data_IF_796677777215
#
_entry.id   IF_796677777215
#
_cell.length_a   1.000
_cell.length_b   1.000
_cell.length_c   1.000
_cell.angle_alpha   90.00
_cell.angle_beta   90.00
_cell.angle_gamma   90.00
#
_symmetry.space_group_name_H-M   'P 1'
#
loop_
_entity.id
_entity.type
_entity.pdbx_description
1 polymer ?
#
# COMPACT_ATOMS: atom_id res chain seq x y z
N UNK A 1 -29.28 -17.58 49.38
CA UNK A 1 -30.14 -17.83 48.65
C UNK A 1 -29.40 -18.14 47.04
N UNK A 2 -29.56 -19.05 46.13
CA UNK A 2 -28.99 -19.03 45.03
C UNK A 2 -29.93 -18.40 43.78
N UNK A 3 -28.93 -17.93 43.15
CA UNK A 3 -29.70 -18.40 41.35
C UNK A 3 -30.69 -17.14 41.27
N UNK A 4 -30.93 -16.44 39.85
CA UNK A 4 -30.24 -17.15 38.54
C UNK A 4 -29.92 -15.54 37.95
N UNK A 5 -28.46 -16.18 37.38
CA UNK A 5 -28.45 -14.98 35.91
C UNK A 5 -29.41 -14.69 34.82
N UNK A 6 -29.29 -13.68 33.82
CA UNK A 6 -29.59 -13.65 32.63
C UNK A 6 -27.85 -12.61 31.70
N UNK A 7 -26.90 -13.33 31.75
CA UNK A 7 -25.44 -12.85 30.63
C UNK A 7 -26.44 -13.07 29.34
N UNK A 8 -27.13 -12.07 29.11
CA UNK A 8 -27.71 -11.83 27.64
C UNK A 8 -28.66 -10.30 26.94
N UNK A 9 -28.08 -9.33 27.73
CA UNK A 9 -28.21 -7.82 27.94
C UNK A 9 -27.06 -7.31 27.23
N UNK A 10 -26.21 -7.27 27.91
CA UNK A 10 -24.86 -5.99 27.64
C UNK A 10 -24.03 -6.64 26.39
N UNK A 11 -25.04 -7.46 25.55
CA UNK A 11 -23.82 -7.78 23.97
C UNK A 11 -24.61 -7.48 22.99
N UNK A 12 -25.76 -6.76 23.14
CA UNK A 12 -26.60 -6.53 21.97
C UNK A 12 -26.88 -5.26 22.07
N UNK A 13 -26.56 -4.31 22.86
CA UNK A 13 -27.21 -3.09 22.95
C UNK A 13 -26.35 -1.78 21.87
N UNK A 14 -25.32 -2.39 21.62
CA UNK A 14 -24.08 -1.23 20.80
C UNK A 14 -24.11 -1.69 19.49
N UNK A 15 -24.98 -2.59 18.25
CA UNK A 15 -25.13 -2.76 17.19
C UNK A 15 -26.30 -1.79 16.65
N UNK A 16 -26.63 -0.33 16.59
CA UNK A 16 -26.74 0.33 15.70
C UNK A 16 -26.03 1.64 16.02
N UNK A 17 -25.57 0.87 14.26
CA UNK A 17 -24.60 1.95 13.55
C UNK A 17 -24.57 3.39 13.41
N UNK A 18 -23.95 3.67 14.17
CA UNK A 18 -22.69 5.20 14.10
C UNK A 18 -21.58 4.96 13.71
N UNK A 19 -21.06 5.08 12.28
CA UNK A 19 -19.89 5.03 12.36
C UNK A 19 -18.97 5.84 13.14
N UNK A 20 -18.09 5.16 13.56
CA UNK A 20 -17.23 5.37 14.85
C UNK A 20 -16.36 6.56 13.95
N UNK A 21 -15.98 8.20 14.50
CA UNK A 21 -15.55 9.24 14.03
C UNK A 21 -14.22 8.43 14.00
N UNK A 22 -13.17 9.10 13.47
CA UNK A 22 -11.19 8.80 13.52
C UNK A 22 -11.22 9.30 14.47
N UNK A 23 -10.90 8.39 15.75
CA UNK A 23 -10.06 9.15 16.06
C UNK A 23 -8.69 8.74 16.16
N UNK A 24 -7.84 9.80 16.06
CA UNK A 24 -6.48 10.04 15.68
C UNK A 24 -5.60 9.47 16.86
N UNK A 25 -4.80 8.89 17.29
CA UNK A 25 -4.14 8.24 18.31
C UNK A 25 -2.66 8.70 18.15
N UNK A 26 -1.86 9.85 18.55
CA UNK A 26 -0.65 10.15 18.57
C UNK A 26 0.33 9.35 18.84
N UNK A 27 0.10 8.16 19.65
CA UNK A 27 1.11 7.34 19.93
C UNK A 27 2.23 5.77 19.54
N UNK A 28 3.32 6.70 19.16
CA UNK A 28 4.28 5.86 18.78
C UNK A 28 4.29 5.19 17.57
N UNK A 29 5.25 5.13 16.62
CA UNK A 29 6.44 5.42 16.31
C UNK A 29 7.06 5.38 14.91
N UNK A 30 7.91 5.75 14.61
CA UNK A 30 8.64 6.05 13.02
C UNK A 30 8.90 4.45 12.13
N UNK A 31 8.06 4.12 11.69
CA UNK A 31 7.29 3.14 11.07
C UNK A 31 7.37 3.58 10.09
N UNK A 32 7.91 3.29 8.92
CA UNK A 32 7.60 3.84 7.68
C UNK A 32 6.67 3.05 7.02
N UNK A 33 5.91 3.56 6.13
CA UNK A 33 5.13 2.59 5.54
C UNK A 33 4.97 1.42 5.05
N UNK A 34 3.71 0.90 5.41
CA UNK A 34 3.77 -1.07 5.91
C UNK A 34 3.50 -1.59 4.17
N UNK A 35 2.75 -0.68 3.17
CA UNK A 35 2.38 -1.73 1.97
C UNK A 35 3.33 -1.36 0.85
N UNK A 36 4.49 -0.74 0.80
CA UNK A 36 5.12 0.17 0.00
C UNK A 36 6.33 -0.72 0.13
N UNK A 37 6.85 -0.99 1.46
CA UNK A 37 7.80 -1.97 1.84
C UNK A 37 7.52 -3.90 1.35
N UNK A 38 6.26 -3.73 1.16
CA UNK A 38 6.32 -5.26 0.93
C UNK A 38 5.66 -5.17 -1.24
N UNK A 39 6.05 -6.75 -1.51
CA UNK A 39 5.34 -6.86 -2.51
C UNK A 39 3.84 -7.29 -2.89
N UNK A 40 3.01 -5.99 -2.45
CA UNK A 40 1.98 -6.13 -2.55
C UNK A 40 1.55 -5.05 -4.10
N UNK A 41 2.21 -4.52 -4.58
CA UNK A 41 2.19 -3.22 -5.47
C UNK A 41 3.84 -3.56 -6.60
N UNK A 42 3.61 -3.95 -7.44
CA UNK A 42 4.54 -4.81 -8.47
C UNK A 42 4.33 -4.06 -9.95
N UNK A 43 5.55 -4.39 -10.50
CA UNK A 43 5.37 -3.98 -12.06
C UNK A 43 4.42 -4.73 -12.28
N UNK A 44 3.99 -4.52 -13.63
CA UNK A 44 3.03 -5.58 -14.34
C UNK A 44 3.56 -6.67 -15.02
N UNK A 45 2.36 -7.51 -14.77
CA UNK A 45 3.14 -8.98 -14.73
C UNK A 45 3.67 -9.01 -16.43
N UNK A 46 4.45 -10.06 -16.75
CA UNK A 46 4.79 -10.54 -17.89
C UNK A 46 3.23 -11.36 -18.50
N UNK A 47 3.55 -11.84 -19.35
CA UNK A 47 2.73 -12.83 -19.94
C UNK A 47 2.48 -14.12 -19.09
N UNK A 48 4.10 -14.33 -19.03
CA UNK A 48 3.97 -15.81 -18.12
C UNK A 48 3.60 -15.83 -16.42
N UNK A 49 3.50 -14.32 -15.97
CA UNK A 49 3.14 -14.50 -14.21
C UNK A 49 1.66 -14.44 -13.94
N UNK A 50 1.62 -15.62 -12.75
CA UNK A 50 0.14 -15.16 -12.33
C UNK A 50 -0.74 -14.54 -11.80
N UNK A 51 -1.91 -14.30 -12.21
CA UNK A 51 -3.05 -13.13 -11.62
C UNK A 51 -3.04 -12.85 -10.31
N UNK A 52 -2.75 -13.33 -9.80
CA UNK A 52 -2.27 -13.97 -8.08
C UNK A 52 -0.99 -13.91 -7.50
N UNK A 53 -1.45 -13.12 -6.21
CA UNK A 53 0.03 -13.18 -5.57
C UNK A 53 -0.25 -13.79 -3.86
N UNK A 54 0.17 -14.11 -3.00
CA UNK A 54 1.03 -13.89 -1.70
C UNK A 54 2.00 -13.17 -1.21
N UNK A 55 1.75 -12.53 0.14
CA UNK A 55 2.90 -11.70 0.29
C UNK A 55 2.66 -12.21 1.93
N UNK A 56 4.03 -13.09 2.01
CA UNK A 56 4.08 -12.63 4.02
C UNK A 56 4.51 -11.34 4.49
N UNK A 57 3.33 -10.71 5.08
CA UNK A 57 3.28 -9.17 5.85
C UNK A 57 3.48 -9.95 7.47
N UNK A 58 3.89 -10.70 8.19
CA UNK A 58 4.03 -10.96 9.44
C UNK A 58 4.88 -10.24 10.02
N UNK A 59 6.53 -10.10 9.48
CA UNK A 59 7.38 -8.95 9.84
C UNK A 59 6.73 -7.77 10.31
N UNK A 60 5.74 -6.82 9.42
CA UNK A 60 5.95 -5.62 9.28
C UNK A 60 4.76 -5.39 10.06
N UNK A 61 3.55 -6.45 10.07
CA UNK A 61 2.07 -6.40 10.09
C UNK A 61 1.87 -6.63 11.62
N UNK A 62 2.99 -7.82 12.28
CA UNK A 62 2.48 -8.25 13.51
C UNK A 62 2.84 -6.87 14.57
N UNK A 63 3.71 -5.31 13.96
CA UNK A 63 3.68 -4.51 14.74
C UNK A 63 2.57 -3.55 14.99
N UNK A 64 1.30 -3.77 14.03
CA UNK A 64 0.04 -2.97 14.07
C UNK A 64 -0.80 -2.98 15.65
N UNK A 65 -1.30 -2.17 15.97
CA UNK A 65 -1.73 -1.96 17.31
C UNK A 65 -3.23 -3.43 17.18
N UNK A 66 -3.81 -3.65 16.04
CA UNK A 66 -4.38 -4.94 16.02
C UNK A 66 -3.81 -6.17 16.12
N UNK A 67 -2.48 -6.15 15.40
CA UNK A 67 -2.06 -7.32 15.73
C UNK A 67 -1.38 -7.55 17.04
N UNK A 68 -1.04 -6.54 17.77
CA UNK A 68 -0.82 -6.34 19.20
C UNK A 68 -1.60 -6.87 19.98
N UNK A 69 -2.65 -6.28 20.06
CA UNK A 69 -3.78 -6.35 20.69
C UNK A 69 -4.68 -7.85 20.68
N UNK A 70 -4.54 -8.35 19.75
CA UNK A 70 -5.09 -9.66 19.34
C UNK A 70 -3.91 -10.75 19.43
N UNK A 71 -2.62 -10.41 19.52
CA UNK A 71 -1.52 -11.66 19.00
C UNK A 71 -1.75 -11.96 18.13
N UNK A 72 -1.69 -11.50 16.69
CA UNK A 72 -1.52 -11.88 15.70
C UNK A 72 0.17 -12.10 15.21
N UNK A 73 0.82 -13.18 14.42
CA UNK A 73 1.80 -13.57 14.80
C UNK A 73 1.76 -13.74 13.05
N UNK A 74 1.11 -14.48 12.41
CA UNK A 74 0.91 -14.52 11.33
C UNK A 74 -0.59 -14.13 10.44
N UNK A 75 0.62 -12.91 9.47
CA UNK A 75 -0.40 -12.14 8.29
C UNK A 75 0.16 -12.35 7.02
N UNK A 76 -1.02 -12.45 6.42
CA UNK A 76 -0.91 -12.55 4.98
C UNK A 76 -1.75 -12.05 3.91
N UNK A 77 -0.91 -11.39 3.05
CA UNK A 77 -1.60 -10.71 1.68
C UNK A 77 -1.92 -11.31 0.96
N UNK A 78 -3.44 -11.87 0.37
CA UNK A 78 -3.62 -12.44 -0.80
C UNK A 78 -4.28 -12.05 -1.65
N UNK A 79 -4.50 -12.34 -3.25
CA UNK A 79 -5.39 -11.98 -4.26
C UNK A 79 -4.93 -11.38 -5.09
N UNK A 80 -5.28 -10.51 -6.21
CA UNK A 80 -4.86 -9.92 -7.29
C UNK A 80 -3.41 -9.17 -7.34
N UNK A 81 -2.79 -9.36 -8.12
CA UNK A 81 -1.75 -8.45 -8.13
C UNK A 81 -1.96 -7.00 -8.91
N UNK A 82 -1.41 -6.19 -7.75
CA UNK A 82 -1.35 -4.34 -8.10
C UNK A 82 0.09 -4.03 -8.99
N UNK A 83 -0.35 -3.60 -9.69
CA UNK A 83 0.39 -2.24 -10.37
C UNK A 83 0.16 -1.12 -10.33
N UNK A 84 2.11 -0.59 -10.52
CA UNK A 84 2.23 0.76 -9.93
C UNK A 84 1.45 1.91 -11.16
N UNK A 85 1.13 1.70 -12.15
CA UNK A 85 0.67 2.51 -13.03
C UNK A 85 -1.20 3.08 -12.56
N UNK A 86 -1.64 2.05 -12.51
CA UNK A 86 -2.89 2.39 -12.06
C UNK A 86 -3.51 1.76 -11.15
N UNK A 87 -3.27 1.03 -9.95
CA UNK A 87 -3.81 0.26 -9.18
C UNK A 87 -2.87 0.93 -8.12
N UNK A 88 -1.75 1.30 -7.92
CA UNK A 88 -0.77 2.01 -6.93
C UNK A 88 -1.57 4.02 -6.89
N UNK A 89 -1.71 4.13 -7.80
CA UNK A 89 -2.24 5.55 -7.92
C UNK A 89 -3.67 5.77 -7.55
N UNK A 90 -4.73 4.39 -7.91
CA UNK A 90 -6.08 4.47 -7.33
C UNK A 90 -6.01 4.25 -5.16
N UNK A 91 -4.83 3.24 -5.06
CA UNK A 91 -4.91 3.22 -3.70
C UNK A 91 -4.29 4.43 -3.13
N UNK A 92 -3.41 5.09 -3.58
CA UNK A 92 -2.78 6.56 -3.14
C UNK A 92 -4.43 7.61 -2.66
N UNK A 93 -4.90 7.62 -3.85
CA UNK A 93 -6.59 7.97 -4.20
C UNK A 93 -7.01 8.20 -3.13
N UNK A 94 -7.49 6.23 -2.67
CA UNK A 94 -7.99 5.83 -1.19
C UNK A 94 -7.19 6.38 -0.11
N UNK A 95 -6.25 6.61 0.00
CA UNK A 95 -5.43 6.48 1.00
C UNK A 95 -5.62 8.55 1.53
N UNK A 96 -5.80 9.27 0.12
CA UNK A 96 -5.67 10.57 0.45
C UNK A 96 -7.21 11.25 0.25
N UNK A 97 -8.43 10.14 0.01
CA UNK A 97 -9.55 10.45 0.31
C UNK A 97 -10.01 10.60 2.01
N UNK A 98 -9.83 9.09 2.28
CA UNK A 98 -9.45 9.05 3.79
C UNK A 98 -9.02 10.17 4.63
N UNK A 99 -7.76 10.66 4.44
CA UNK A 99 -7.10 11.38 5.37
C UNK A 99 -7.89 12.44 5.61
N UNK A 100 -8.60 13.01 4.30
CA UNK A 100 -9.65 14.39 4.28
C UNK A 100 -10.58 14.27 4.77
N UNK A 101 -11.53 13.16 4.59
CA UNK A 101 -12.63 13.46 4.33
C UNK A 101 -13.11 12.02 5.35
N UNK A 102 -12.05 11.21 5.96
CA UNK A 102 -12.45 9.90 6.89
C UNK A 102 -12.39 10.56 8.33
N UNK A 103 -12.44 11.78 8.53
CA UNK A 103 -12.15 11.67 10.21
C UNK A 103 -13.36 11.79 10.71
N UNK A 104 -14.95 11.44 10.40
CA UNK A 104 -16.49 11.40 10.83
C UNK A 104 -16.54 10.33 10.43
N UNK A 105 -16.25 9.03 9.39
CA UNK A 105 -16.90 7.82 9.24
C UNK A 105 -15.86 7.28 7.84
N UNK A 106 -15.72 5.71 8.41
CA UNK A 106 -15.26 4.75 8.01
C UNK A 106 -15.73 4.72 6.50
N UNK A 107 -16.67 5.36 5.93
CA UNK A 107 -17.23 5.75 4.91
C UNK A 107 -17.30 7.07 4.16
N UNK A 108 -16.87 7.00 2.97
CA UNK A 108 -16.81 7.88 2.53
C UNK A 108 -17.29 8.50 0.74
N UNK A 109 -17.99 9.64 0.79
CA UNK A 109 -18.75 10.24 -0.75
C UNK A 109 -17.66 11.32 -1.42
N UNK A 110 -17.32 11.17 -2.33
CA UNK A 110 -16.52 12.66 -2.92
C UNK A 110 -17.18 12.46 -4.73
N UNK A 111 -16.88 13.47 -5.34
CA UNK A 111 -16.95 13.33 -6.82
C UNK A 111 -15.83 12.87 -7.61
N UNK A 112 -16.08 12.02 -8.72
CA UNK A 112 -15.21 11.15 -8.86
C UNK A 112 -14.23 12.23 -9.97
N UNK A 113 -14.53 13.15 -10.51
CA UNK A 113 -13.64 14.13 -10.50
C UNK A 113 -12.24 14.32 -9.53
N UNK A 114 -12.86 15.06 -8.77
CA UNK A 114 -11.84 14.80 -7.49
C UNK A 114 -10.85 13.69 -7.00
N UNK A 115 -11.94 12.50 -6.48
CA UNK A 115 -10.87 11.44 -6.60
C UNK A 115 -9.84 10.75 -7.30
N UNK A 116 -10.14 10.72 -8.96
CA UNK A 116 -9.06 10.90 -10.12
C UNK A 116 -7.94 11.72 -9.67
N UNK A 117 -8.34 13.34 -9.44
CA UNK A 117 -6.73 14.04 -8.58
C UNK A 117 -6.31 13.41 -7.85
N UNK A 118 -7.12 13.06 -7.03
CA UNK A 118 -6.45 12.11 -5.93
C UNK A 118 -5.62 11.59 -5.72
N UNK A 119 -6.31 10.50 -6.64
CA UNK A 119 -5.01 9.54 -7.61
C UNK A 119 -4.07 10.11 -8.06
N UNK A 120 -3.95 11.25 -8.72
CA UNK A 120 -2.27 11.94 -9.79
C UNK A 120 -2.95 11.73 -11.20
N UNK A 121 -4.32 11.51 -11.16
CA UNK A 121 -4.46 11.45 -12.79
C UNK A 121 -4.71 13.26 -13.35
N UNK A 122 -4.51 13.38 -14.51
CA UNK A 122 -4.74 14.65 -15.01
C UNK A 122 -5.90 15.07 -15.08
N UNK A 123 -6.70 16.33 -14.89
CA UNK A 123 -8.06 16.44 -15.66
C UNK A 123 -8.17 16.29 -16.94
N UNK A 124 -7.43 16.74 -17.98
CA UNK A 124 -7.64 16.34 -19.25
C UNK A 124 -7.60 14.90 -19.57
N UNK A 125 -7.49 13.66 -18.52
CA UNK A 125 -7.72 12.39 -19.37
C UNK A 125 -8.63 11.98 -18.05
N UNK A 126 -9.79 12.46 -17.51
CA UNK A 126 -11.02 11.76 -17.11
C UNK A 126 -11.77 11.38 -18.33
N UNK A 127 -11.84 10.48 -19.02
CA UNK A 127 -12.35 10.00 -19.96
C UNK A 127 -12.98 8.54 -19.44
N UNK A 128 -13.48 7.82 -20.32
CA UNK A 128 -14.37 6.40 -20.10
C UNK A 128 -13.48 5.39 -19.69
N UNK A 129 -12.26 5.32 -20.67
CA UNK A 129 -10.61 4.66 -20.43
C UNK A 129 -10.57 4.85 -18.56
N UNK A 130 -10.08 6.33 -18.35
CA UNK A 130 -9.99 6.56 -17.46
C UNK A 130 -10.66 5.77 -15.78
N UNK A 131 -11.92 6.03 -16.36
CA UNK A 131 -13.54 5.53 -15.43
C UNK A 131 -13.32 4.12 -15.18
N UNK A 132 -13.20 3.35 -16.69
CA UNK A 132 -12.86 1.83 -16.44
C UNK A 132 -11.75 1.40 -15.64
N UNK A 133 -10.32 2.20 -15.34
CA UNK A 133 -9.30 1.96 -15.25
C UNK A 133 -9.54 1.75 -13.70
N UNK A 134 -10.26 2.67 -12.96
CA UNK A 134 -10.36 3.18 -11.43
C UNK A 134 -11.45 1.66 -11.44
N UNK A 135 -12.55 1.87 -12.50
CA UNK A 135 -13.40 0.85 -11.79
C UNK A 135 -12.66 -0.72 -11.33
N UNK A 136 -12.02 -1.18 -12.73
CA UNK A 136 -10.56 -2.09 -12.19
C UNK A 136 -9.95 -1.99 -11.23
N UNK A 137 -9.29 -0.92 -10.91
CA UNK A 137 -8.20 -0.99 -9.75
C UNK A 137 -9.56 -1.06 -8.50
N UNK A 138 -10.44 -0.34 -8.33
CA UNK A 138 -11.01 -0.41 -6.95
C UNK A 138 -11.46 -2.29 -7.12
N UNK A 139 -11.74 -3.03 -8.01
CA UNK A 139 -11.98 -4.25 -7.51
C UNK A 139 -10.80 -5.36 -7.59
N UNK A 140 -9.89 -4.73 -7.82
CA UNK A 140 -8.67 -5.78 -7.46
C UNK A 140 -8.71 -5.02 -5.64
N UNK A 141 -7.99 -4.22 -5.36
CA UNK A 141 -8.57 -3.61 -4.48
C UNK A 141 -9.23 -4.04 -3.21
N UNK A 142 -10.68 -4.12 -3.70
CA UNK A 142 -11.61 -5.22 -2.64
C UNK A 142 -11.18 -6.07 -2.50
N UNK A 143 -10.54 -6.98 -3.56
CA UNK A 143 -10.04 -8.49 -3.93
C UNK A 143 -8.96 -8.70 -2.66
N UNK A 144 -8.13 -7.96 -2.56
CA UNK A 144 -6.58 -7.97 -1.75
C UNK A 144 -7.13 -8.28 -0.47
N UNK A 145 -6.95 -9.45 0.29
CA UNK A 145 -7.44 -10.14 1.09
C UNK A 145 -6.25 -9.68 2.07
N UNK A 146 -6.40 -9.52 3.40
CA UNK A 146 -5.41 -9.40 4.62
C UNK A 146 -5.89 -10.66 5.70
N UNK A 147 -5.10 -11.29 5.82
CA UNK A 147 -5.59 -12.77 6.50
C UNK A 147 -4.31 -12.45 8.00
N UNK A 148 -4.49 -12.15 9.07
CA UNK A 148 -4.65 -12.37 10.69
C UNK A 148 -4.92 -13.50 11.02
N UNK A 149 -3.77 -14.08 11.65
CA UNK A 149 -3.52 -15.02 12.45
C UNK A 149 -2.85 -15.70 13.66
N UNK A 150 -3.67 -15.65 14.56
CA UNK A 150 -3.19 -16.54 15.96
C UNK A 150 -2.65 -17.80 15.73
N UNK A 151 -0.89 -18.07 15.69
CA UNK A 151 -0.26 -19.15 15.62
C UNK A 151 -0.68 -19.81 14.04
N UNK A 152 0.41 -21.15 13.79
CA UNK A 152 -0.11 -21.69 12.79
C UNK A 152 -1.45 -22.27 12.54
N UNK A 153 -2.33 -22.20 13.85
CA UNK A 153 -3.31 -23.18 13.83
C UNK A 153 -5.22 -22.53 13.88
N UNK A 154 -5.09 -21.47 13.70
CA UNK A 154 -5.82 -20.63 13.46
C UNK A 154 -6.44 -20.48 14.54
N UNK A 155 -6.08 -20.40 15.89
CA UNK A 155 -6.85 -20.69 17.25
C UNK A 155 -7.73 -19.35 17.30
N UNK A 156 -7.22 -17.74 16.56
CA UNK A 156 -7.77 -16.94 16.55
C UNK A 156 -7.82 -16.01 14.76
N UNK A 157 -8.30 -15.52 14.31
CA UNK A 157 -8.18 -15.14 12.75
C UNK A 157 -9.31 -14.15 12.22
N UNK A 158 -8.77 -12.98 11.72
CA UNK A 158 -9.17 -11.84 11.50
C UNK A 158 -9.10 -11.79 9.83
N UNK A 159 -9.94 -11.63 8.83
CA UNK A 159 -9.90 -11.53 7.65
C UNK A 159 -10.20 -9.84 7.10
N UNK A 160 -9.82 -9.08 6.51
CA UNK A 160 -10.58 -8.28 6.00
C UNK A 160 -9.58 -7.86 4.69
N UNK A 161 -9.94 -6.57 3.94
CA UNK A 161 -9.42 -6.39 2.48
C UNK A 161 -8.74 -5.32 2.46
N UNK A 162 -7.67 -4.39 1.83
CA UNK A 162 -7.15 -3.15 1.47
C UNK A 162 -8.07 -2.18 1.23
N UNK A 163 -9.40 -2.71 1.17
CA UNK A 163 -10.74 -1.50 0.71
C UNK A 163 -12.05 -2.66 0.94
N UNK A 164 -12.91 -2.19 1.90
CA UNK A 164 -14.11 -3.15 1.97
C UNK A 164 -15.59 -2.99 0.73
N UNK A 165 -15.85 -1.72 0.46
CA UNK A 165 -16.38 -1.55 -0.67
C UNK A 165 -15.70 0.01 -1.53
N UNK A 166 -16.05 0.02 -2.96
CA UNK A 166 -15.78 0.85 -4.00
C UNK A 166 -16.89 0.98 -4.66
N UNK A 167 -17.37 2.13 -4.72
CA UNK A 167 -19.07 2.20 -5.39
C UNK A 167 -18.06 3.42 -6.12
N UNK A 168 -18.58 3.32 -7.31
CA UNK A 168 -18.30 4.38 -8.37
C UNK A 168 -19.72 4.60 -9.26
N UNK A 169 -19.93 5.84 -9.23
CA UNK A 169 -20.91 6.10 -10.65
C UNK A 169 -20.53 6.76 -11.31
N UNK A 170 -20.23 6.74 -13.02
CA UNK A 170 -19.59 8.05 -14.05
C UNK A 170 -20.84 9.04 -14.08
N UNK A 171 -22.15 8.40 -14.38
CA UNK A 171 -23.05 9.65 -15.00
C UNK A 171 -23.50 10.32 -14.04
N UNK A 172 -23.37 9.91 -12.38
CA UNK A 172 -23.59 10.77 -11.10
C UNK A 172 -22.56 11.68 -10.52
N UNK A 173 -21.29 11.13 -11.21
CA UNK A 173 -20.07 11.72 -10.61
C UNK A 173 -19.60 11.13 -9.53
N UNK A 174 -20.10 10.23 -9.22
CA UNK A 174 -19.72 9.88 -7.21
C UNK A 174 -18.68 8.25 -7.13
N UNK A 175 -18.15 8.86 -6.21
CA UNK A 175 -17.36 7.64 -5.79
C UNK A 175 -17.20 7.83 -4.12
N UNK A 176 -18.04 6.23 -4.10
CA UNK A 176 -17.92 6.14 -2.39
C UNK A 176 -17.10 4.82 -1.83
N UNK A 177 -16.15 4.70 -0.92
CA UNK A 177 -15.24 4.34 -0.57
C UNK A 177 -15.94 4.15 0.67
N UNK A 178 -15.36 2.49 1.23
CA UNK A 178 -15.60 1.87 2.51
C UNK A 178 -14.00 1.25 2.83
N UNK A 179 -13.56 1.78 4.19
CA UNK A 179 -12.54 0.82 4.48
C UNK A 179 -12.74 0.18 6.14
N UNK A 180 -11.92 -0.52 6.58
CA UNK A 180 -11.92 -1.34 7.67
C UNK A 180 -11.54 -0.10 8.71
N UNK A 181 -11.73 -0.12 9.73
CA UNK A 181 -11.48 0.73 10.78
C UNK A 181 -10.28 -0.14 11.67
N UNK A 182 -9.82 -1.01 11.84
CA UNK A 182 -9.11 -1.98 12.24
C UNK A 182 -7.88 -1.89 11.69
N UNK A 183 -7.90 -1.42 10.48
CA UNK A 183 -6.74 -1.23 9.45
C UNK A 183 -6.29 0.48 9.68
N UNK A 184 -6.82 1.02 10.26
CA UNK A 184 -6.86 2.92 10.17
C UNK A 184 -5.65 3.26 10.33
N UNK A 185 -4.72 2.96 11.16
CA UNK A 185 -3.20 2.61 11.80
C UNK A 185 -2.53 1.98 10.18
N UNK A 186 -2.84 1.53 9.22
CA UNK A 186 -1.89 1.20 7.94
C UNK A 186 -1.81 2.27 6.88
N UNK A 187 -3.34 2.91 7.21
CA UNK A 187 -4.23 3.51 6.43
C UNK A 187 -3.21 5.11 6.63
N UNK A 188 -3.01 5.54 7.76
CA UNK A 188 -2.07 6.61 8.62
C UNK A 188 -0.81 6.60 8.18
N UNK A 189 -0.09 5.34 8.01
CA UNK A 189 1.44 4.96 7.88
C UNK A 189 1.47 5.27 6.15
N UNK A 190 0.63 4.72 5.47
CA UNK A 190 1.03 4.74 3.95
C UNK A 190 0.50 6.74 3.44
N UNK A 191 -0.31 7.07 4.63
CA UNK A 191 -0.42 8.66 3.55
C UNK A 191 0.81 9.71 3.83
N UNK A 192 1.90 9.26 4.60
CA UNK A 192 3.21 9.74 4.93
C UNK A 192 3.96 9.61 3.69
N UNK A 193 3.99 8.68 2.57
CA UNK A 193 4.05 8.52 1.31
C UNK A 193 3.73 9.46 0.31
N UNK A 194 2.21 10.18 0.25
CA UNK A 194 1.73 10.49 -0.24
C UNK A 194 2.67 12.14 -0.91
N UNK A 195 2.83 12.28 0.68
CA UNK A 195 3.59 13.69 0.42
C UNK A 195 5.20 14.15 0.11
N UNK A 196 5.45 12.61 -0.79
CA UNK A 196 6.56 12.81 -1.68
C UNK A 196 5.98 12.34 -3.21
N UNK A 197 5.06 12.30 -3.80
CA UNK A 197 5.01 12.14 -5.02
C UNK A 197 5.77 12.50 -6.13
N UNK A 198 6.96 13.43 -6.35
CA UNK A 198 7.29 14.04 -7.01
C UNK A 198 8.06 13.10 -8.05
N UNK A 199 8.78 12.06 -7.39
CA UNK A 199 9.94 10.81 -8.14
C UNK A 199 8.67 9.72 -8.81
N UNK A 200 7.47 9.67 -8.34
CA UNK A 200 6.11 8.58 -9.16
C UNK A 200 6.08 9.76 -10.27
N UNK A 201 5.34 11.00 -10.09
CA UNK A 201 5.51 11.81 -11.07
C UNK A 201 6.42 11.64 -12.10
N UNK A 202 7.47 11.90 -12.01
CA UNK A 202 8.93 12.04 -13.08
C UNK A 202 8.83 10.26 -13.23
N UNK A 203 8.79 8.98 -13.45
CA UNK A 203 8.71 8.22 -13.66
C UNK A 203 7.57 7.27 -14.31
N UNK A 204 7.14 8.12 -14.96
CA UNK A 204 5.85 7.54 -15.92
C UNK A 204 6.25 6.41 -16.56
N UNK A 205 5.30 4.83 -16.16
CA UNK A 205 5.14 3.83 -16.74
C UNK A 205 6.39 2.93 -16.66
N UNK A 206 7.68 3.78 -15.48
CA UNK A 206 8.78 2.83 -15.07
C UNK A 206 8.26 2.14 -13.76
N UNK A 207 7.29 1.15 -13.74
CA UNK A 207 6.59 0.34 -12.79
C UNK A 207 8.01 -0.20 -11.80
N UNK A 208 8.75 -0.82 -12.36
CA UNK A 208 10.39 -1.16 -11.53
C UNK A 208 11.04 -0.02 -10.71
N UNK A 209 11.07 1.10 -11.26
CA UNK A 209 11.78 2.36 -10.65
C UNK A 209 10.77 3.12 -9.76
N UNK A 210 9.54 3.04 -9.37
CA UNK A 210 8.49 3.51 -8.93
C UNK A 210 8.19 2.31 -7.92
N UNK A 211 8.30 1.24 -7.53
CA UNK A 211 8.26 0.28 -6.97
C UNK A 211 9.51 0.33 -5.96
N UNK A 212 10.72 0.46 -6.70
CA UNK A 212 12.14 0.78 -5.91
C UNK A 212 12.10 1.83 -5.38
N UNK A 213 11.58 2.80 -5.88
CA UNK A 213 11.32 4.30 -5.28
C UNK A 213 10.43 4.31 -3.77
N UNK A 214 9.28 3.51 -3.72
CA UNK A 214 8.46 3.61 -2.36
C UNK A 214 9.13 2.00 -1.65
N UNK A 215 10.18 1.63 -2.02
CA UNK A 215 10.53 0.67 -1.12
C UNK A 215 11.70 1.54 -0.39
N UNK A 216 12.50 2.37 -1.02
CA UNK A 216 13.65 3.01 -0.53
C UNK A 216 13.30 3.80 0.24
N UNK A 217 12.01 4.83 0.32
CA UNK A 217 11.69 6.04 -0.04
C UNK A 217 11.15 5.31 1.95
N UNK A 218 10.44 4.29 2.14
CA UNK A 218 10.07 3.56 2.94
C UNK A 218 11.09 3.01 4.14
N UNK A 219 12.34 2.82 3.79
CA UNK A 219 13.68 2.74 4.21
C UNK A 219 14.02 3.95 5.51
N UNK A 220 14.64 3.34 6.57
CA UNK A 220 14.87 4.51 7.75
C UNK A 220 15.75 5.43 7.01
N UNK A 221 16.49 7.08 7.10
CA UNK A 221 17.44 7.45 7.06
C UNK A 221 18.61 6.70 6.18
N UNK A 222 19.24 6.51 7.17
CA UNK A 222 20.49 5.55 7.05
C UNK A 222 20.29 3.56 7.40
N UNK A 223 19.72 3.71 5.95
CA UNK A 223 19.48 2.01 5.71
C UNK A 223 20.82 1.18 5.87
N UNK A 224 20.68 0.18 6.63
CA UNK A 224 21.83 -1.00 6.05
C UNK A 224 22.11 -1.26 4.24
N UNK A 225 23.41 -1.63 3.71
CA UNK A 225 23.18 -1.80 2.27
C UNK A 225 22.06 -2.76 1.95
N UNK A 226 21.54 -2.77 1.20
CA UNK A 226 20.01 -3.47 0.51
C UNK A 226 20.13 -4.64 -0.60
N UNK A 227 20.48 -5.66 0.14
CA UNK A 227 20.73 -6.79 -1.35
C UNK A 227 19.94 -6.98 -2.12
N UNK A 228 20.42 -7.65 -3.31
CA UNK A 228 19.44 -7.69 -4.65
C UNK A 228 18.33 -8.36 -4.82
N UNK A 229 18.62 -9.40 -3.38
CA UNK A 229 17.36 -10.41 -2.86
C UNK A 229 16.00 -9.60 -2.49
N UNK A 230 16.47 -8.77 -2.01
CA UNK A 230 15.34 -8.30 -0.99
C UNK A 230 14.82 -7.18 -1.91
N UNK A 231 15.46 -6.55 -3.08
CA UNK A 231 14.84 -5.67 -4.67
C UNK A 231 14.16 -6.76 -5.10
N UNK A 232 14.44 -7.89 -5.55
CA UNK A 232 13.61 -9.15 -6.36
C UNK A 232 12.72 -9.15 -5.58
N UNK A 233 12.78 -9.59 -3.96
CA UNK A 233 11.71 -9.48 -3.80
C UNK A 233 10.39 -8.72 -3.50
N UNK A 234 10.82 -7.19 -3.60
CA UNK A 234 10.14 -6.24 -3.65
C UNK A 234 9.54 -6.43 -4.77
N UNK A 235 9.96 -6.81 -6.08
CA UNK A 235 9.65 -6.40 -7.78
C UNK A 235 9.23 -7.71 -8.21
N UNK A 236 8.80 -8.79 -7.31
CA UNK A 236 8.02 -10.15 -7.01
C UNK A 236 8.13 -10.54 -9.05
N UNK A 237 9.54 -10.34 -9.66
CA UNK A 237 9.46 -10.97 -10.70
C UNK A 237 9.43 -12.72 -10.79
N UNK A 238 8.71 -13.14 -11.83
CA UNK A 238 9.07 -14.41 -12.27
C UNK A 238 10.01 -14.55 -13.44
N UNK A 239 10.43 -13.69 -13.93
CA UNK A 239 12.14 -13.38 -14.59
C UNK A 239 13.23 -14.18 -14.42
N UNK A 240 14.14 -14.86 -14.83
CA UNK A 240 15.49 -15.11 -14.61
C UNK A 240 15.85 -14.21 -13.55
N UNK A 241 16.76 -14.66 -12.55
CA UNK A 241 17.49 -14.15 -11.37
C UNK A 241 18.54 -12.92 -12.22
N UNK A 242 18.61 -13.05 -13.51
CA UNK A 242 20.05 -12.57 -14.16
C UNK A 242 19.40 -10.70 -14.79
N UNK A 243 18.20 -11.80 -15.39
CA UNK A 243 17.21 -10.67 -16.10
C UNK A 243 16.34 -9.82 -14.43
N UNK A 244 15.68 -10.29 -13.41
CA UNK A 244 15.64 -9.12 -12.30
C UNK A 244 16.58 -8.04 -12.15
N UNK A 245 18.34 -8.81 -11.40
CA UNK A 245 19.08 -8.11 -11.05
C UNK A 245 19.22 -7.03 -12.44
N UNK A 246 18.96 -7.31 -14.00
CA UNK A 246 18.98 -5.97 -15.02
C UNK A 246 18.48 -5.20 -14.68
N UNK A 247 17.00 -5.84 -14.42
CA UNK A 247 15.64 -4.72 -13.95
C UNK A 247 16.00 -4.38 -12.86
N UNK A 248 16.78 -4.45 -11.83
CA UNK A 248 17.00 -3.60 -10.78
C UNK A 248 17.92 -2.26 -10.80
N UNK A 249 18.82 -2.79 -11.76
CA UNK A 249 20.13 -1.86 -11.79
C UNK A 249 19.56 -0.68 -12.82
N UNK A 250 18.86 -0.99 -14.19
CA UNK A 250 18.65 -0.07 -14.51
C UNK A 250 17.27 1.19 -14.28
N UNK A 251 16.74 0.13 -12.88
CA UNK A 251 15.57 1.05 -12.01
C UNK A 251 15.89 2.17 -11.20
N UNK A 252 17.46 1.81 -10.71
CA UNK A 252 18.79 2.25 -10.13
C UNK A 252 18.96 3.50 -10.63
N UNK A 253 19.82 3.00 -11.47
CA UNK A 253 19.57 4.43 -12.71
C UNK A 253 18.64 5.28 -13.13
N UNK A 254 17.61 4.56 -13.09
CA UNK A 254 16.45 5.92 -13.12
C UNK A 254 16.09 6.37 -12.32
N UNK A 255 16.06 6.12 -11.10
CA UNK A 255 15.99 6.87 -9.74
C UNK A 255 17.59 8.01 -9.96
N UNK A 256 18.65 7.71 -9.90
CA UNK A 256 19.73 8.71 -9.98
C UNK A 256 19.37 9.72 -10.91
N UNK A 257 18.96 8.98 -12.07
CA UNK A 257 18.76 10.26 -13.49
C UNK A 257 17.98 11.19 -13.15
N UNK A 258 16.63 10.84 -12.09
CA UNK A 258 15.32 11.87 -11.93
C UNK A 258 16.20 12.34 -10.65
N UNK A 259 17.60 12.40 -10.01
CA UNK A 259 18.13 13.48 -9.11
C UNK A 259 17.79 12.46 -7.74
N UNK A 260 16.86 11.96 -7.71
CA UNK A 260 16.22 11.17 -6.50
C UNK A 260 17.49 10.37 -5.45
N UNK A 261 17.97 9.92 -6.17
CA UNK A 261 19.13 8.33 -5.35
C UNK A 261 20.20 8.67 -6.19
N UNK A 262 21.39 8.60 -5.04
CA UNK A 262 22.82 8.71 -5.17
C UNK A 262 22.77 7.40 -4.22
N UNK A 263 23.64 6.36 -5.12
CA UNK A 263 24.04 4.96 -4.89
C UNK A 263 25.12 4.73 -5.06
N UNK A 264 25.82 3.31 -4.53
CA UNK A 264 26.98 2.54 -5.45
C UNK A 264 26.51 1.03 -4.90
N UNK A 265 27.04 -0.03 -5.98
CA UNK A 265 26.66 -1.12 -5.99
C UNK A 265 27.82 -1.76 -5.83
N UNK A 266 28.03 -2.81 -4.48
CA UNK A 266 28.97 -3.24 -3.76
C UNK A 266 28.78 -4.97 -4.28
N UNK A 267 29.75 -5.70 -4.36
CA UNK A 267 29.55 -7.25 -4.76
C UNK A 267 30.06 -7.84 -3.14
N UNK A 268 29.44 -8.76 -2.40
CA UNK A 268 30.27 -9.55 -1.49
C UNK A 268 29.32 -10.71 -1.33
N UNK A 269 29.81 -11.92 -1.17
CA UNK A 269 29.39 -13.22 -1.52
C UNK A 269 28.89 -13.90 -2.75
N UNK A 270 29.05 -13.16 -3.99
CA UNK A 270 28.15 -13.25 -5.00
C UNK A 270 26.76 -12.60 -5.40
N UNK A 271 26.52 -11.68 -4.51
CA UNK A 271 25.49 -11.36 -3.93
C UNK A 271 25.79 -9.49 -4.03
N UNK A 272 24.79 -8.57 -4.65
CA UNK A 272 24.89 -7.61 -4.96
C UNK A 272 24.43 -6.49 -4.00
N UNK A 273 24.93 -5.81 -3.41
CA UNK A 273 24.00 -4.72 -2.51
C UNK A 273 24.12 -3.09 -2.86
N UNK A 274 22.88 -2.59 -2.88
CA UNK A 274 22.79 -1.49 -2.83
C UNK A 274 23.28 -0.62 -1.07
N UNK A 275 24.58 0.77 -1.29
CA UNK A 275 24.62 1.37 -0.78
C UNK A 275 23.76 2.57 -0.80
N UNK A 276 22.96 2.86 -0.03
CA UNK A 276 22.54 4.34 -0.34
C UNK A 276 23.27 5.55 0.22
N UNK A 277 24.07 6.41 -0.63
CA UNK A 277 24.27 7.66 -0.04
C UNK A 277 23.64 8.75 0.72
N UNK A 278 22.27 8.51 -0.49
CA UNK A 278 21.85 10.15 -0.73
C UNK A 278 20.21 10.09 -1.19
N UNK A 279 19.30 10.42 -0.42
CA UNK A 279 17.73 10.94 -0.88
C UNK A 279 17.69 12.54 -1.18
N UNK A 280 16.79 12.17 -2.13
CA UNK A 280 16.44 13.65 -2.74
C UNK A 280 14.77 13.15 -3.04
N UNK A 281 13.75 13.31 -1.77
CA UNK A 281 12.36 13.13 -2.10
C UNK A 281 11.26 14.20 -2.83
N UNK A 282 11.87 15.46 -2.72
CA UNK A 282 11.27 16.68 -3.40
C UNK A 282 12.07 16.59 -5.05
N UNK A 283 13.16 15.46 -5.39
CA UNK A 283 13.85 15.89 -6.56
C UNK A 283 14.55 16.96 -6.25
N UNK A 284 15.52 17.78 -7.08
CA UNK A 284 16.68 18.86 -7.16
C UNK A 284 15.27 19.63 -7.68
N UNK A 285 15.43 21.09 -7.99
CA UNK A 285 14.23 22.21 -8.65
C UNK A 285 15.18 21.84 -9.77
N UNK A 286 14.62 21.44 -10.70
CA UNK A 286 15.41 21.77 -12.30
C UNK A 286 16.08 22.98 -12.23
N UNK A 287 17.17 23.27 -12.59
CA UNK A 287 17.11 24.30 -13.07
C UNK A 287 17.32 24.32 -14.83
N UNK A 288 15.93 24.52 -14.63
CA UNK A 288 15.38 25.26 -16.06
C UNK A 288 13.91 26.34 -15.99
#
# INVERSE_FOLDING_TARGET
>A
MKDESFIGDALYSDMVSKDKQLTVNSNNTVQPVALMRLGVFVPKPTKSQGENNVVDASELFSQLEIARAEGYDHINISGPRLNMDSDFKVWIGVIYAFSKYGLASNKIELKFTEFAKGCGFSAKRIDARLRLTIHESLGKLRNKSISFKRGSDARGSYQTGLLKTGYFDAERDIVQLEADEKLWELFQLDYRVLLQHHAIKALPKKEAAQAIYTFIESLPANPIPVSFSRLRERLSLSSSVSEQNRTIKKALEQLQNIGYLEFSLVRKARENFVIIHKRNPKLKPSDI
#
